data_IF_603743767226
#
_entry.id   IF_603743767226
#
_cell.length_a   1.000
_cell.length_b   1.000
_cell.length_c   1.000
_cell.angle_alpha   90.00
_cell.angle_beta   90.00
_cell.angle_gamma   90.00
#
_symmetry.space_group_name_H-M   'P 1'
#
loop_
_entity.id
_entity.type
_entity.pdbx_description
1 polymer ?
#
# COMPACT_ATOMS: atom_id res chain seq x y z
N UNK A 1 -16.03 29.45 14.06
CA UNK A 1 -15.63 27.83 14.97
C UNK A 1 -14.65 27.19 13.60
N UNK A 2 -13.75 26.88 14.07
CA UNK A 2 -12.26 25.98 13.54
C UNK A 2 -13.31 24.82 13.21
N UNK A 3 -13.52 24.30 12.35
CA UNK A 3 -13.97 22.73 11.01
C UNK A 3 -12.40 21.88 11.78
N UNK A 4 -12.49 21.23 12.70
CA UNK A 4 -11.22 19.76 13.46
C UNK A 4 -11.26 19.26 11.82
N UNK A 5 -9.95 19.32 11.21
CA UNK A 5 -10.01 18.66 10.04
C UNK A 5 -9.13 17.15 10.19
N UNK A 6 -9.40 16.35 9.50
CA UNK A 6 -8.65 15.28 9.90
C UNK A 6 -7.48 15.08 10.12
N UNK A 7 -6.73 15.89 9.35
CA UNK A 7 -4.76 16.25 9.10
C UNK A 7 -4.78 16.74 11.09
N UNK A 8 -5.57 16.90 11.00
CA UNK A 8 -5.16 17.42 12.54
C UNK A 8 -5.36 16.57 13.84
N UNK A 9 -5.65 15.13 13.51
CA UNK A 9 -5.50 14.43 14.41
C UNK A 9 -4.76 13.53 15.10
N UNK A 10 -4.40 13.03 15.70
CA UNK A 10 -2.90 12.36 15.95
C UNK A 10 -2.82 11.35 14.81
N UNK A 11 -2.11 11.17 14.06
CA UNK A 11 -1.69 9.77 13.26
C UNK A 11 -2.09 8.62 13.67
N UNK A 12 -0.75 8.32 14.52
CA UNK A 12 -0.59 7.02 15.34
C UNK A 12 -1.75 6.62 15.96
N UNK A 13 -2.93 7.16 16.78
CA UNK A 13 -3.40 7.11 17.63
C UNK A 13 -4.67 7.18 17.53
N UNK A 14 -5.14 7.88 17.03
CA UNK A 14 -6.25 7.71 15.81
C UNK A 14 -6.43 7.12 14.39
N UNK A 15 -5.79 8.12 13.53
CA UNK A 15 -6.02 8.02 12.39
C UNK A 15 -5.73 6.48 12.01
N UNK A 16 -4.27 6.50 11.91
CA UNK A 16 -3.87 4.62 11.41
C UNK A 16 -4.27 3.62 12.43
N UNK A 17 -4.98 3.90 12.92
CA UNK A 17 -5.37 3.06 14.26
C UNK A 17 -7.33 2.39 14.35
N UNK A 18 -7.69 3.83 14.07
CA UNK A 18 -9.19 3.88 13.74
C UNK A 18 -10.04 4.55 12.70
N UNK A 19 -9.64 4.94 11.21
CA UNK A 19 -9.40 5.61 10.22
C UNK A 19 -9.23 4.72 9.06
N UNK A 20 -7.80 4.67 9.26
CA UNK A 20 -7.23 3.77 8.11
C UNK A 20 -7.47 2.13 7.52
N UNK A 21 -7.41 1.81 8.86
CA UNK A 21 -7.74 -0.10 8.93
C UNK A 21 -8.63 0.14 8.21
N UNK A 22 -9.69 0.71 7.86
CA UNK A 22 -11.27 0.74 7.27
C UNK A 22 -10.74 1.14 5.96
N UNK A 23 -10.23 1.98 5.53
CA UNK A 23 -10.45 2.08 3.90
C UNK A 23 -9.82 1.11 3.37
N UNK A 24 -10.30 0.72 1.82
CA UNK A 24 -9.69 0.35 0.89
C UNK A 24 -8.50 0.78 -0.02
N UNK A 25 -7.81 0.21 0.06
CA UNK A 25 -6.40 0.79 -0.97
C UNK A 25 -6.58 1.40 -1.60
N UNK A 26 -7.64 1.43 -2.80
CA UNK A 26 -8.00 2.37 -3.67
C UNK A 26 -8.73 3.58 -2.84
N UNK A 27 -9.13 3.92 -1.78
CA UNK A 27 -9.44 4.79 -1.01
C UNK A 27 -7.92 5.68 0.04
N UNK A 28 -6.86 4.71 0.03
CA UNK A 28 -5.69 5.02 0.64
C UNK A 28 -4.97 6.04 -0.67
N UNK A 29 -5.06 5.46 -1.80
CA UNK A 29 -4.45 6.24 -2.93
C UNK A 29 -5.52 7.68 -3.44
N UNK A 30 -6.48 7.40 -3.62
CA UNK A 30 -7.40 8.58 -3.68
C UNK A 30 -6.68 9.42 -2.68
N UNK A 31 -6.79 9.59 -1.24
CA UNK A 31 -6.71 10.76 -0.19
C UNK A 31 -5.23 11.43 -0.48
N UNK A 32 -4.25 9.90 -0.84
CA UNK A 32 -2.87 10.42 -0.94
C UNK A 32 -2.89 11.25 -1.95
N UNK A 33 -3.68 12.11 -3.27
CA UNK A 33 -3.83 13.08 -4.06
C UNK A 33 -4.96 14.28 -3.58
N UNK A 34 -5.54 13.82 -2.45
CA UNK A 34 -6.02 15.40 -1.75
C UNK A 34 -5.49 16.50 -1.46
N UNK A 35 -4.44 16.25 -0.93
CA UNK A 35 -3.23 17.40 -0.29
C UNK A 35 -1.82 17.07 -0.02
N UNK A 36 -0.88 17.71 0.47
CA UNK A 36 0.09 17.28 0.73
C UNK A 36 0.25 16.77 2.45
N UNK A 37 -0.63 17.25 3.08
CA UNK A 37 -0.52 16.37 4.31
C UNK A 37 -1.58 15.07 4.15
N UNK A 38 -2.40 14.84 3.15
CA UNK A 38 -2.92 13.74 3.01
C UNK A 38 -1.90 12.64 2.19
N UNK A 39 -1.27 13.40 1.54
CA UNK A 39 0.45 12.83 0.70
C UNK A 39 1.27 12.09 2.49
N UNK A 40 1.51 12.83 2.95
CA UNK A 40 2.30 12.72 4.15
C UNK A 40 1.99 12.01 5.25
N UNK A 41 0.40 11.81 5.37
CA UNK A 41 -0.21 11.16 6.22
C UNK A 41 0.33 9.71 6.00
N UNK A 42 -0.53 9.51 4.28
CA UNK A 42 -0.53 8.01 3.82
C UNK A 42 1.21 7.59 3.72
N UNK A 43 2.22 8.15 3.60
CA UNK A 43 3.64 8.11 2.87
C UNK A 43 4.14 7.29 5.17
N UNK A 44 3.76 8.15 5.69
CA UNK A 44 3.72 7.32 7.11
C UNK A 44 2.99 6.41 7.31
N UNK A 45 1.65 6.37 6.92
CA UNK A 45 1.52 4.85 6.97
C UNK A 45 1.99 3.71 6.57
N UNK A 46 2.09 3.98 5.41
CA UNK A 46 2.58 2.88 4.57
C UNK A 46 3.87 2.60 5.24
N UNK A 47 5.00 3.31 5.98
CA UNK A 47 6.11 3.10 6.37
C UNK A 47 6.12 2.00 7.90
N UNK A 48 4.86 1.81 8.72
CA UNK A 48 3.89 0.88 9.55
C UNK A 48 3.46 0.27 8.90
N UNK A 49 3.03 -0.30 7.88
CA UNK A 49 1.70 -1.14 7.24
C UNK A 49 2.87 -2.61 7.34
N UNK A 50 2.18 -3.58 8.12
CA UNK A 50 2.84 -4.92 7.99
C UNK A 50 1.74 -5.65 7.13
N UNK A 51 0.84 -5.37 6.35
CA UNK A 51 -0.04 -5.82 5.72
C UNK A 51 -0.67 -5.07 4.44
N UNK A 52 -0.97 -5.20 3.37
CA UNK A 52 -1.51 -4.58 2.46
C UNK A 52 -2.20 -5.58 1.56
N UNK A 53 -3.18 -5.11 1.24
CA UNK A 53 -4.04 -5.63 0.17
C UNK A 53 -4.62 -5.42 -0.85
N UNK A 54 -3.83 -5.14 -2.19
CA UNK A 54 -4.21 -4.66 -3.61
C UNK A 54 -5.11 -5.66 -4.36
N UNK A 55 -5.73 -6.49 -4.13
CA UNK A 55 -6.31 -7.77 -4.34
C UNK A 55 -7.66 -6.72 -5.42
N UNK A 56 -7.54 -6.94 -6.72
CA UNK A 56 -9.00 -6.77 -7.27
C UNK A 56 -8.23 -4.61 -7.74
N UNK A 57 -7.82 -4.15 -7.55
CA UNK A 57 -7.00 -2.88 -7.60
C UNK A 57 -6.93 -3.06 -9.10
N UNK A 58 -6.68 -1.70 -9.41
CA UNK A 58 -6.07 -1.31 -11.57
C UNK A 58 -5.26 -0.36 -10.73
N UNK A 59 -4.11 -0.15 -11.33
CA UNK A 59 -3.24 0.72 -10.86
C UNK A 59 -1.59 0.56 -12.19
N UNK A 60 -1.09 1.51 -12.45
CA UNK A 60 0.24 0.88 -12.96
C UNK A 60 1.04 0.93 -11.97
N UNK A 61 2.57 0.14 -12.32
CA UNK A 61 3.57 -0.07 -12.06
C UNK A 61 4.44 1.66 -11.52
N UNK A 62 4.15 2.68 -11.58
CA UNK A 62 4.84 3.59 -11.15
C UNK A 62 4.17 4.16 -9.99
N UNK A 63 2.42 3.58 -9.84
CA UNK A 63 1.63 4.50 -8.78
C UNK A 63 1.33 3.30 -7.46
N UNK A 64 1.90 2.30 -7.98
CA UNK A 64 2.41 1.18 -7.05
C UNK A 64 3.70 0.82 -6.57
N UNK A 65 5.05 1.33 -7.16
CA UNK A 65 6.16 1.91 -6.40
C UNK A 65 6.21 2.71 -5.80
N UNK A 66 5.22 3.90 -5.63
CA UNK A 66 5.24 5.36 -5.24
C UNK A 66 4.42 5.20 -3.86
N UNK A 67 3.54 3.99 -3.93
CA UNK A 67 2.44 4.09 -2.87
C UNK A 67 3.27 3.27 -1.89
N UNK A 68 4.31 1.78 -2.42
CA UNK A 68 4.81 0.97 -1.69
C UNK A 68 6.72 1.47 -1.00
N UNK A 69 7.03 2.54 -1.76
CA UNK A 69 8.54 2.98 -1.60
C UNK A 69 8.80 3.16 -0.08
N UNK A 70 7.73 3.23 1.14
CA UNK A 70 8.40 3.54 1.52
C UNK A 70 7.49 2.25 3.22
N UNK A 71 7.68 0.90 2.65
CA UNK A 71 6.77 -0.06 3.13
C UNK A 71 8.50 -1.14 3.01
N UNK A 72 8.75 -1.31 4.57
CA UNK A 72 9.69 -1.81 4.89
C UNK A 72 9.62 -3.05 5.71
N UNK A 73 8.49 -3.33 6.33
CA UNK A 73 7.98 -3.92 7.43
C UNK A 73 6.54 -4.99 6.86
N UNK A 74 6.59 -5.03 5.69
CA UNK A 74 5.54 -6.11 5.51
C UNK A 74 5.53 -7.41 5.79
N UNK A 75 4.83 -7.85 6.14
CA UNK A 75 4.70 -9.53 6.55
C UNK A 75 3.40 -10.44 5.52
N UNK A 76 2.50 -9.50 5.22
CA UNK A 76 0.87 -9.81 4.13
C UNK A 76 0.97 -9.11 3.14
N UNK A 77 0.92 -9.56 2.37
CA UNK A 77 1.10 -8.45 0.97
C UNK A 77 -0.35 -9.70 -0.05
N UNK A 78 -1.12 -9.04 -0.25
CA UNK A 78 -2.25 -9.74 -1.56
C UNK A 78 -2.48 -8.95 -2.43
N UNK A 79 -2.51 -9.36 -3.83
CA UNK A 79 -2.61 -8.74 -4.77
C UNK A 79 -3.61 -9.62 -5.61
N UNK A 80 -4.16 -10.32 -5.20
CA UNK A 80 -5.24 -11.11 -6.05
C UNK A 80 -6.03 -10.20 -7.09
N UNK A 81 -6.14 -10.86 -8.52
CA UNK A 81 -6.96 -10.81 -9.47
C UNK A 81 -6.24 -9.26 -10.05
N UNK A 82 -4.69 -9.07 -9.61
CA UNK A 82 -4.17 -7.91 -9.96
C UNK A 82 -3.26 -8.69 -11.63
N UNK A 83 -3.61 -7.60 -12.79
CA UNK A 83 -3.53 -8.27 -14.30
C UNK A 83 -2.18 -6.90 -14.69
N UNK A 84 -2.06 -5.72 -13.94
CA UNK A 84 -1.59 -4.82 -14.50
C UNK A 84 0.18 -4.67 -13.52
N UNK A 85 0.44 -5.63 -12.64
CA UNK A 85 1.69 -5.20 -11.96
C UNK A 85 2.78 -5.80 -12.55
N UNK A 86 4.26 -5.80 -13.07
CA UNK A 86 5.45 -6.45 -13.47
C UNK A 86 6.47 -6.99 -12.14
N UNK A 87 6.84 -7.79 -13.02
CA UNK A 87 7.51 -8.90 -12.28
C UNK A 87 8.93 -7.74 -11.16
N UNK A 88 9.17 -6.95 -11.94
CA UNK A 88 9.94 -6.06 -11.71
C UNK A 88 9.49 -5.06 -10.61
N UNK A 89 8.22 -4.20 -10.76
CA UNK A 89 8.35 -3.48 -9.12
C UNK A 89 7.84 -4.22 -7.89
N UNK A 90 7.40 -5.74 -8.48
CA UNK A 90 7.04 -6.60 -7.52
C UNK A 90 8.50 -6.89 -6.42
N UNK A 91 9.26 -7.72 -7.23
CA UNK A 91 10.48 -7.66 -6.95
C UNK A 91 11.72 -6.83 -6.10
N UNK A 92 11.27 -5.30 -6.18
CA UNK A 92 11.43 -4.11 -5.66
C UNK A 92 11.07 -4.56 -4.28
N UNK A 93 9.67 -4.32 -4.25
CA UNK A 93 8.93 -4.25 -2.94
C UNK A 93 9.93 -5.33 -2.12
N UNK A 94 9.90 -6.84 -2.72
CA UNK A 94 10.27 -7.68 -2.17
C UNK A 94 11.58 -7.63 -1.22
N UNK A 95 13.00 -7.49 -2.12
CA UNK A 95 13.86 -7.00 -1.53
C UNK A 95 13.58 -6.24 -0.20
N UNK A 96 12.83 -5.06 -0.10
CA UNK A 96 13.15 -4.31 1.16
C UNK A 96 11.77 -4.82 2.24
N UNK A 97 11.50 -5.97 1.60
CA UNK A 97 10.36 -7.04 2.89
C UNK A 97 10.57 -8.44 3.16
N UNK A 98 11.69 -8.50 3.76
CA UNK A 98 12.36 -9.99 3.93
C UNK A 98 11.92 -11.01 5.08
N UNK A 99 10.93 -9.92 5.69
CA UNK A 99 10.50 -10.71 6.59
C UNK A 99 9.15 -11.46 6.10
N UNK A 100 8.63 -11.23 4.95
CA UNK A 100 7.01 -11.33 4.52
C UNK A 100 7.18 -12.43 4.62
N UNK A 101 5.50 -13.18 5.48
CA UNK A 101 5.26 -14.38 5.49
C UNK A 101 4.00 -14.97 4.47
N UNK A 102 3.23 -13.99 4.09
CA UNK A 102 2.40 -13.97 3.32
C UNK A 102 2.07 -13.74 2.26
N UNK A 103 2.22 -14.22 1.29
CA UNK A 103 1.90 -13.17 -0.55
C UNK A 103 0.98 -14.43 -1.17
N UNK A 104 -0.20 -13.45 -1.45
CA UNK A 104 -1.33 -14.05 -2.49
C UNK A 104 -1.07 -13.16 -3.64
N UNK A 105 -0.90 -14.07 -5.09
CA UNK A 105 -1.05 -13.57 -6.16
C UNK A 105 -1.57 -14.34 -7.42
N UNK A 106 -2.79 -14.68 -6.78
CA UNK A 106 -3.68 -15.72 -7.47
C UNK A 106 -3.77 -14.99 -8.73
N UNK A 107 -4.45 -15.39 -10.09
CA UNK A 107 -4.98 -14.54 -10.84
C UNK A 107 -3.94 -13.78 -11.42
N UNK A 108 -3.10 -12.92 -11.18
CA UNK A 108 -2.01 -12.27 -11.58
C UNK A 108 -1.37 -13.26 -13.05
N UNK A 109 -2.14 -12.54 -13.89
CA UNK A 109 -1.79 -12.90 -15.11
C UNK A 109 -0.49 -12.24 -15.74
N UNK A 110 -0.08 -10.96 -15.65
CA UNK A 110 0.86 -10.34 -16.12
C UNK A 110 2.66 -10.41 -15.09
N UNK A 111 2.53 -11.22 -14.28
CA UNK A 111 3.79 -11.65 -13.03
C UNK A 111 3.95 -12.85 -13.83
N UNK A 112 5.35 -13.31 -14.05
CA UNK A 112 6.23 -14.78 -14.67
C UNK A 112 6.70 -15.42 -13.42
N UNK A 113 6.73 -16.42 -13.45
CA UNK A 113 7.27 -17.19 -12.17
C UNK A 113 8.90 -16.67 -12.10
N UNK A 114 9.32 -15.52 -12.56
CA UNK A 114 11.07 -15.05 -12.16
C UNK A 114 10.73 -14.09 -10.70
N UNK A 115 9.26 -13.71 -10.89
CA UNK A 115 9.00 -13.12 -9.19
C UNK A 115 9.74 -13.92 -7.77
N UNK A 116 9.88 -15.27 -8.05
CA UNK A 116 9.76 -15.91 -6.45
C UNK A 116 11.25 -16.81 -6.78
N UNK A 117 12.26 -16.25 -7.74
CA UNK A 117 13.39 -17.13 -7.73
C UNK A 117 14.65 -16.61 -7.59
#
# INVERSE_FOLDING_TARGET
MDVLQITDLPWEDVVFKHIFPYLSTQEHCRLRNVSKDFLQLQCEYMNKCEKLDFSNCKMSDEVFAKITSGCEKLKWLSMANCAWISDQVLMNLLKRNLNLLHMDMSSCTRLHGGALQ
#
